data_IF_996474339802
#
_entry.id   IF_996474339802
#
_cell.length_a   1.000
_cell.length_b   1.000
_cell.length_c   1.000
_cell.angle_alpha   90.00
_cell.angle_beta   90.00
_cell.angle_gamma   90.00
#
_symmetry.space_group_name_H-M   'P 1'
#
loop_
_entity.id
_entity.type
_entity.pdbx_description
1 polymer ?
#
# COMPACT_ATOMS: atom_id res chain seq x y z
N UNK A 1 -7.31 -16.45 12.48
CA UNK A 1 -6.64 -15.41 13.57
C UNK A 1 -5.56 -14.75 13.53
N UNK A 2 -5.67 -13.85 13.29
CA UNK A 2 -4.25 -12.91 12.86
C UNK A 2 -3.51 -11.85 14.21
N UNK A 3 -4.92 -12.00 15.49
CA UNK A 3 -3.87 -11.82 16.83
C UNK A 3 -2.78 -12.02 17.58
N UNK A 4 -1.93 -12.18 17.79
CA UNK A 4 -0.97 -12.69 18.89
C UNK A 4 -0.41 -11.89 20.14
N UNK A 5 -0.27 -12.68 21.20
CA UNK A 5 -0.28 -11.72 22.71
C UNK A 5 1.73 -12.08 22.76
N UNK A 6 2.57 -11.25 22.92
CA UNK A 6 3.32 -11.78 23.34
C UNK A 6 4.06 -10.87 24.55
N UNK A 7 4.29 -11.99 25.53
CA UNK A 7 3.97 -11.55 27.12
C UNK A 7 5.75 -12.26 27.34
N UNK A 8 6.14 -12.04 28.65
CA UNK A 8 7.23 -12.18 29.42
C UNK A 8 6.80 -12.58 30.73
N UNK A 9 7.00 -13.35 31.61
CA UNK A 9 6.63 -13.41 32.91
C UNK A 9 8.54 -13.76 33.62
N UNK A 10 9.12 -13.79 35.07
CA UNK A 10 10.15 -14.38 35.42
C UNK A 10 9.92 -15.31 35.54
N UNK A 11 11.16 -15.92 35.37
CA UNK A 11 11.59 -17.45 35.39
C UNK A 11 12.23 -17.86 37.11
N UNK A 12 11.08 -17.67 37.75
CA UNK A 12 10.64 -18.02 39.36
C UNK A 12 11.78 -18.91 39.79
N UNK A 13 11.81 -20.34 39.57
CA UNK A 13 12.76 -21.08 39.86
C UNK A 13 13.67 -21.76 38.72
N UNK A 14 13.06 -21.72 37.28
CA UNK A 14 13.54 -22.03 36.01
C UNK A 14 11.94 -21.25 34.84
N UNK A 15 13.06 -21.09 33.55
CA UNK A 15 12.23 -20.45 32.71
C UNK A 15 11.32 -21.20 32.46
N UNK A 16 11.67 -23.08 32.24
CA UNK A 16 11.14 -23.77 31.79
C UNK A 16 9.72 -24.26 32.73
N UNK A 17 9.65 -23.90 33.95
CA UNK A 17 8.72 -23.74 35.16
C UNK A 17 8.02 -22.79 34.78
N UNK A 18 7.88 -21.93 34.55
CA UNK A 18 7.22 -20.78 34.39
C UNK A 18 6.44 -20.52 33.30
N UNK A 19 7.30 -21.65 31.85
CA UNK A 19 6.39 -21.70 30.65
C UNK A 19 5.18 -23.09 30.84
N UNK A 20 5.68 -23.98 31.76
CA UNK A 20 4.62 -25.15 32.06
C UNK A 20 4.05 -24.82 32.87
N UNK A 21 3.76 -23.67 33.85
CA UNK A 21 2.86 -23.38 34.49
C UNK A 21 2.14 -22.58 33.61
N UNK A 22 2.37 -21.68 33.08
CA UNK A 22 1.71 -20.82 31.77
C UNK A 22 0.95 -21.42 31.24
N UNK A 23 1.59 -22.96 30.34
CA UNK A 23 0.61 -23.50 29.24
C UNK A 23 -0.19 -24.41 29.96
N UNK A 24 -0.17 -25.20 30.98
CA UNK A 24 -0.86 -26.03 31.76
C UNK A 24 -2.45 -25.62 32.37
N UNK A 25 -2.34 -24.01 32.41
CA UNK A 25 -3.94 -23.23 33.00
C UNK A 25 -4.03 -22.80 31.46
N UNK A 26 -2.99 -22.26 31.17
CA UNK A 26 -4.21 -21.30 29.32
C UNK A 26 -4.17 -22.23 28.39
N UNK A 27 -3.39 -23.53 28.52
CA UNK A 27 -3.89 -24.28 27.32
C UNK A 27 -4.52 -25.78 27.50
N UNK A 28 -4.12 -26.48 28.55
CA UNK A 28 -3.57 -27.35 28.34
C UNK A 28 -5.26 -27.92 29.60
N UNK A 29 -5.51 -27.07 30.52
CA UNK A 29 -6.36 -26.95 31.36
C UNK A 29 -8.01 -27.02 30.46
N UNK A 30 -7.28 -25.44 29.96
CA UNK A 30 -8.86 -24.57 29.85
C UNK A 30 -9.01 -24.26 28.37
N UNK A 31 -8.19 -24.66 27.89
CA UNK A 31 -7.93 -24.39 26.22
C UNK A 31 -8.21 -23.26 25.52
N UNK A 32 -7.83 -21.99 26.40
CA UNK A 32 -7.74 -20.57 26.42
C UNK A 32 -6.65 -20.14 24.61
N UNK A 33 -5.79 -20.49 24.12
CA UNK A 33 -4.74 -19.86 24.08
C UNK A 33 -4.08 -21.18 23.48
N UNK A 34 -3.74 -21.28 21.96
CA UNK A 34 -2.17 -21.75 21.60
C UNK A 34 -1.43 -21.52 21.91
N UNK A 35 0.07 -21.48 22.48
CA UNK A 35 1.02 -21.14 23.28
C UNK A 35 2.43 -21.37 22.43
N UNK A 36 3.43 -20.70 22.05
CA UNK A 36 4.19 -21.14 21.70
C UNK A 36 5.43 -20.59 22.61
N UNK A 37 6.88 -21.10 22.93
CA UNK A 37 8.03 -20.66 23.51
C UNK A 37 8.57 -19.10 22.34
N UNK A 38 8.85 -18.07 22.88
CA UNK A 38 9.88 -17.06 21.94
C UNK A 38 11.28 -16.84 22.74
N UNK A 39 11.72 -17.35 21.44
CA UNK A 39 13.72 -17.68 22.14
C UNK A 39 14.10 -15.92 21.86
N UNK A 40 14.53 -15.55 22.96
CA UNK A 40 15.35 -14.24 22.81
C UNK A 40 16.59 -14.93 23.04
N UNK A 41 17.71 -14.44 22.78
CA UNK A 41 18.93 -14.79 23.08
C UNK A 41 19.53 -14.11 23.84
N UNK A 42 20.69 -14.51 24.96
CA UNK A 42 21.56 -13.46 25.71
C UNK A 42 22.07 -12.18 24.95
N UNK A 43 21.54 -10.88 24.94
CA UNK A 43 21.70 -9.90 24.39
C UNK A 43 22.50 -8.82 25.45
N UNK A 44 23.51 -8.35 25.26
CA UNK A 44 24.24 -7.25 25.76
C UNK A 44 23.02 -6.08 26.27
N UNK A 45 22.98 -6.59 28.13
CA UNK A 45 22.01 -5.59 28.73
C UNK A 45 23.59 -4.03 29.04
N UNK A 46 23.01 -3.11 28.97
CA UNK A 46 23.71 -1.67 29.11
C UNK A 46 23.44 -1.25 30.67
N UNK A 47 23.50 -0.29 31.42
CA UNK A 47 23.34 0.41 32.11
C UNK A 47 21.44 0.72 32.26
N UNK A 48 21.21 0.82 33.86
CA UNK A 48 19.56 1.31 33.56
C UNK A 48 18.99 2.23 33.12
N UNK A 49 20.05 3.60 33.09
CA UNK A 49 19.84 4.45 32.18
C UNK A 49 19.28 4.79 31.01
N UNK A 50 20.39 3.92 30.35
CA UNK A 50 20.68 3.18 29.30
C UNK A 50 19.14 2.83 28.61
N UNK A 51 19.42 1.47 29.16
CA UNK A 51 17.30 1.11 29.11
C UNK A 51 16.50 1.51 29.63
N UNK A 52 16.12 2.46 30.35
CA UNK A 52 14.91 3.45 30.17
C UNK A 52 14.80 4.30 29.01
N UNK A 53 16.05 5.30 28.91
CA UNK A 53 15.69 5.61 27.05
C UNK A 53 15.58 5.04 26.35
N UNK A 54 16.11 3.97 26.17
CA UNK A 54 15.91 3.03 24.63
C UNK A 54 14.42 2.53 25.17
N UNK A 55 13.75 2.04 26.39
CA UNK A 55 12.51 1.73 25.92
C UNK A 55 11.45 2.38 25.16
N UNK A 56 11.51 3.96 25.32
CA UNK A 56 10.54 5.36 24.89
C UNK A 56 11.34 4.86 23.44
N UNK A 57 12.28 4.91 23.03
CA UNK A 57 12.86 5.13 21.51
C UNK A 57 12.14 3.63 20.68
N UNK A 58 12.37 2.45 21.38
CA UNK A 58 12.28 0.74 20.90
C UNK A 58 10.62 1.08 20.68
N UNK A 59 9.87 1.95 21.70
CA UNK A 59 7.99 2.22 21.17
C UNK A 59 7.73 2.90 20.42
N UNK A 60 8.93 4.14 19.90
CA UNK A 60 8.36 4.85 18.34
C UNK A 60 9.22 3.82 17.52
N UNK A 61 10.26 3.29 17.70
CA UNK A 61 10.76 1.81 16.49
C UNK A 61 10.13 1.32 16.01
N UNK A 62 9.50 0.71 16.93
CA UNK A 62 8.05 -0.27 17.38
C UNK A 62 6.70 0.35 16.16
N UNK A 63 6.38 1.07 16.51
CA UNK A 63 5.26 1.88 15.69
C UNK A 63 5.70 2.68 14.62
N UNK A 64 7.13 2.98 13.91
CA UNK A 64 7.44 3.37 12.85
C UNK A 64 7.54 1.70 12.05
N UNK A 65 8.41 0.68 12.43
CA UNK A 65 8.27 -0.36 11.25
C UNK A 65 7.04 -0.77 11.29
N UNK A 66 5.92 -0.97 12.06
CA UNK A 66 4.81 -1.36 11.91
C UNK A 66 3.65 -0.78 10.49
N UNK A 67 4.23 0.90 10.74
CA UNK A 67 3.35 1.87 9.93
C UNK A 67 3.96 1.92 8.59
N UNK A 68 5.24 1.34 8.49
CA UNK A 68 6.18 1.25 6.94
C UNK A 68 6.05 -0.44 6.64
N UNK A 69 5.75 -1.21 7.38
CA UNK A 69 5.55 -2.71 6.90
C UNK A 69 3.66 -2.57 6.55
N UNK A 70 2.90 -2.05 6.64
CA UNK A 70 1.62 -1.97 6.76
C UNK A 70 1.16 -1.18 5.08
N UNK A 71 2.37 -0.33 4.73
CA UNK A 71 2.63 1.06 3.57
C UNK A 71 2.83 -0.16 2.35
N UNK A 72 4.34 -0.73 2.93
CA UNK A 72 4.50 -1.79 1.72
C UNK A 72 3.71 -3.07 1.40
N UNK A 73 2.78 -3.97 2.59
CA UNK A 73 1.92 -3.92 1.93
C UNK A 73 0.66 -3.96 1.45
N UNK A 74 0.13 -3.00 1.67
CA UNK A 74 -1.28 -2.40 1.17
C UNK A 74 -1.06 -2.11 -0.52
N UNK A 75 0.77 -1.11 -0.19
CA UNK A 75 1.49 -0.35 -1.92
C UNK A 75 1.46 -2.06 -2.68
N UNK A 76 1.62 -2.76 -1.74
CA UNK A 76 1.54 -4.21 -2.83
C UNK A 76 0.27 -4.97 -3.22
N UNK A 77 -0.73 -4.90 -2.32
CA UNK A 77 -2.35 -5.10 -3.25
C UNK A 77 -2.44 -3.32 -3.60
N UNK A 78 -2.19 -2.44 -4.00
CA UNK A 78 -2.76 -1.47 -5.24
C UNK A 78 -2.06 -1.88 -6.36
N UNK A 79 -0.58 -2.54 -6.49
CA UNK A 79 0.56 -2.82 -7.70
C UNK A 79 -0.48 -4.13 -8.24
N UNK A 80 -0.95 -5.30 -7.45
CA UNK A 80 -1.45 -6.32 -8.11
C UNK A 80 -2.99 -6.15 -9.12
N UNK A 81 -3.63 -4.72 -8.31
CA UNK A 81 -4.49 -4.66 -9.45
C UNK A 81 -5.23 -5.46 -9.57
N UNK A 82 -6.07 -6.43 -10.48
CA UNK A 82 -6.62 -7.82 -11.21
C UNK A 82 -6.29 -8.96 -10.20
N UNK A 83 -4.85 -9.21 -9.58
CA UNK A 83 -4.35 -10.41 -8.96
C UNK A 83 -4.15 -9.86 -7.54
N UNK A 84 -5.36 -8.76 -6.68
CA UNK A 84 -5.33 -8.51 -5.53
C UNK A 84 -5.75 -10.21 -4.31
N UNK A 85 -6.45 -10.85 -5.08
CA UNK A 85 -6.67 -12.04 -4.61
C UNK A 85 -5.24 -12.78 -4.50
N UNK A 86 -4.26 -12.72 -4.79
CA UNK A 86 -2.54 -13.33 -4.25
C UNK A 86 -2.41 -12.62 -3.36
N UNK A 87 -2.59 -11.40 -2.94
CA UNK A 87 -2.13 -10.58 -1.95
C UNK A 87 -1.44 -11.49 -0.76
N UNK A 88 -2.17 -12.36 -0.03
CA UNK A 88 -1.95 -13.36 0.96
C UNK A 88 -0.96 -13.84 1.34
N UNK A 89 -0.52 -14.67 -0.60
CA UNK A 89 0.02 -15.48 -0.96
C UNK A 89 1.24 -14.69 -1.17
N UNK A 90 1.61 -13.09 -1.63
CA UNK A 90 2.59 -12.88 -1.65
C UNK A 90 3.49 -12.07 -0.48
N UNK A 91 2.46 -11.72 0.80
CA UNK A 91 2.79 -11.45 1.77
C UNK A 91 3.77 -12.51 2.69
N UNK A 92 4.72 -12.70 2.65
CA UNK A 92 5.75 -13.60 3.35
C UNK A 92 6.62 -12.84 4.00
N UNK A 93 7.34 -13.97 5.10
CA UNK A 93 8.06 -13.24 5.93
C UNK A 93 9.70 -14.66 5.88
N UNK A 94 10.62 -14.24 5.25
CA UNK A 94 12.03 -15.28 4.81
C UNK A 94 11.24 -16.39 4.37
N UNK A 95 10.70 -15.96 2.91
CA UNK A 95 9.89 -17.47 2.35
C UNK A 95 8.66 -18.06 3.23
N UNK A 96 8.27 -18.29 4.24
CA UNK A 96 7.52 -18.64 4.83
C UNK A 96 6.00 -17.88 5.12
N UNK A 97 5.28 -18.03 5.46
CA UNK A 97 3.97 -16.93 6.07
C UNK A 97 4.16 -16.94 7.23
N UNK A 98 3.46 -15.95 7.78
CA UNK A 98 3.84 -14.64 8.53
C UNK A 98 3.89 -15.52 9.95
N UNK A 99 2.47 -16.32 9.86
CA UNK A 99 2.01 -17.40 11.16
C UNK A 99 3.06 -17.88 11.67
N UNK A 100 3.62 -18.92 10.77
CA UNK A 100 4.58 -19.57 11.09
C UNK A 100 6.16 -19.03 10.97
N UNK A 101 6.14 -18.10 10.81
CA UNK A 101 7.91 -17.06 11.02
C UNK A 101 7.71 -16.63 12.81
N UNK A 102 6.32 -15.92 13.02
CA UNK A 102 6.14 -15.75 14.72
C UNK A 102 6.36 -16.58 15.50
N UNK A 103 5.75 -17.74 14.85
CA UNK A 103 5.59 -19.07 15.98
C UNK A 103 6.83 -19.94 16.13
N UNK A 104 7.22 -19.78 15.07
CA UNK A 104 8.83 -20.44 15.29
C UNK A 104 9.89 -19.28 14.93
N UNK A 105 9.65 -18.32 15.74
CA UNK A 105 10.54 -17.57 15.84
C UNK A 105 11.63 -17.70 16.09
N UNK A 106 13.26 -17.18 15.43
CA UNK A 106 14.62 -17.25 15.89
C UNK A 106 15.08 -15.90 15.95
N UNK A 107 16.05 -15.37 16.59
CA UNK A 107 16.57 -14.34 16.62
C UNK A 107 17.59 -13.93 15.68
N UNK A 108 17.76 -13.44 14.40
CA UNK A 108 18.38 -13.20 12.96
C UNK A 108 20.25 -12.75 13.47
N UNK A 109 21.09 -13.83 14.24
CA UNK A 109 21.92 -13.36 14.36
C UNK A 109 22.75 -12.87 13.64
N UNK A 110 22.62 -13.15 12.43
CA UNK A 110 23.89 -12.25 11.34
C UNK A 110 23.27 -10.88 11.28
N UNK A 111 22.25 -10.85 10.76
CA UNK A 111 21.29 -9.24 10.73
C UNK A 111 21.67 -8.25 11.71
N UNK A 112 21.44 -8.78 13.55
CA UNK A 112 21.07 -8.31 14.46
C UNK A 112 21.97 -9.53 15.16
N UNK A 113 23.40 -9.07 15.20
CA UNK A 113 24.56 -9.25 16.32
C UNK A 113 24.85 -9.08 18.03
N UNK A 114 24.21 -10.61 18.27
CA UNK A 114 24.11 -10.15 19.76
C UNK A 114 24.95 -9.91 21.00
N UNK A 115 26.33 -9.46 20.02
CA UNK A 115 27.70 -9.18 20.83
C UNK A 115 27.44 -7.56 21.07
N UNK A 116 26.92 -6.90 19.49
CA UNK A 116 26.38 -5.37 19.70
C UNK A 116 25.59 -4.86 21.03
N UNK A 117 25.82 -3.60 21.30
CA UNK A 117 24.54 -2.60 22.24
C UNK A 117 23.34 -2.57 21.54
N UNK A 118 21.83 -2.83 22.45
CA UNK A 118 20.69 -2.59 21.99
C UNK A 118 20.45 -1.65 21.22
N UNK A 119 20.97 -0.64 21.67
CA UNK A 119 20.69 1.01 20.87
C UNK A 119 21.39 0.79 19.52
N UNK A 120 22.54 -0.32 19.52
CA UNK A 120 23.20 -0.13 18.03
C UNK A 120 22.40 -0.88 17.38
N UNK A 121 21.73 -1.79 17.37
CA UNK A 121 20.64 -3.01 16.74
C UNK A 121 19.53 -2.14 16.59
N UNK A 122 18.96 -1.54 17.60
CA UNK A 122 17.58 -0.59 17.24
C UNK A 122 18.14 0.29 15.95
N UNK A 123 19.15 0.91 15.95
CA UNK A 123 19.82 1.57 15.08
C UNK A 123 20.24 0.89 13.67
N UNK A 124 20.19 0.08 13.42
CA UNK A 124 20.19 -1.08 12.49
C UNK A 124 19.06 -0.97 11.73
N UNK A 125 17.95 -1.50 12.64
CA UNK A 125 16.78 -1.45 11.95
C UNK A 125 16.37 -0.59 11.37
N UNK A 126 16.37 0.83 12.47
CA UNK A 126 15.93 2.12 11.93
C UNK A 126 16.56 2.79 11.18
N UNK A 127 17.44 2.49 10.74
CA UNK A 127 18.34 2.72 9.00
C UNK A 127 17.51 1.65 8.35
N UNK A 128 17.59 0.60 8.35
CA UNK A 128 17.09 -0.46 7.16
C UNK A 128 15.47 0.13 6.95
N UNK A 129 15.01 0.07 7.61
CA UNK A 129 13.70 0.61 7.41
C UNK A 129 13.23 1.89 6.92
N UNK A 130 13.83 2.89 7.29
CA UNK A 130 14.01 4.26 7.19
C UNK A 130 14.34 3.99 5.56
N UNK A 131 15.43 3.13 4.90
CA UNK A 131 16.04 3.45 3.66
C UNK A 131 14.62 2.51 2.96
N UNK A 132 14.18 1.60 3.68
CA UNK A 132 12.86 0.82 2.75
C UNK A 132 11.84 2.15 2.31
N UNK A 133 11.49 2.89 3.54
CA UNK A 133 9.98 3.86 3.22
C UNK A 133 10.46 4.65 2.21
N UNK A 134 11.96 5.59 1.74
CA UNK A 134 12.24 5.72 1.06
C UNK A 134 12.50 5.47 -0.36
N UNK A 135 12.38 4.60 -0.53
CA UNK A 135 13.06 3.56 -1.36
C UNK A 135 11.31 3.58 -2.44
N UNK A 136 10.61 3.18 -1.36
CA UNK A 136 9.20 2.46 -1.27
C UNK A 136 8.92 4.28 -1.63
N UNK A 137 8.53 5.37 -1.54
CA UNK A 137 8.03 6.43 -1.96
C UNK A 137 8.34 7.12 -3.60
N UNK A 138 10.11 6.94 -3.59
CA UNK A 138 10.11 6.89 -5.11
C UNK A 138 9.95 5.99 -5.75
N UNK A 139 10.03 4.77 -5.60
CA UNK A 139 9.18 3.75 -6.68
C UNK A 139 8.12 4.30 -6.70
N UNK A 140 7.27 4.11 -5.63
CA UNK A 140 5.58 4.23 -6.18
C UNK A 140 5.47 5.63 -6.89
N UNK A 141 5.92 6.76 -6.49
CA UNK A 141 5.45 7.49 -7.35
C UNK A 141 6.32 7.57 -8.57
N UNK A 142 7.05 7.11 -8.84
CA UNK A 142 7.76 6.68 -10.32
C UNK A 142 6.71 5.69 -11.45
N UNK A 143 6.18 4.33 -10.55
CA UNK A 143 5.12 3.77 -10.99
C UNK A 143 3.60 4.23 -11.44
N UNK A 144 3.28 5.38 -10.37
CA UNK A 144 2.11 5.70 -10.30
C UNK A 144 1.78 6.90 -11.14
N UNK A 145 2.77 7.39 -11.58
CA UNK A 145 2.58 8.79 -12.37
C UNK A 145 2.95 7.70 -13.85
N UNK A 146 3.82 7.14 -14.52
CA UNK A 146 3.56 5.97 -15.59
C UNK A 146 2.03 5.39 -15.41
N UNK A 147 1.24 4.99 -14.86
CA UNK A 147 -0.03 4.17 -14.36
C UNK A 147 -0.87 5.76 -14.91
N UNK A 148 -1.10 6.85 -14.11
CA UNK A 148 -1.54 7.92 -14.28
C UNK A 148 -1.84 8.48 -15.55
N UNK A 149 -0.34 8.65 -16.73
CA UNK A 149 -0.21 8.95 -17.70
C UNK A 149 -0.85 8.15 -19.11
N UNK A 150 -0.83 6.80 -18.67
CA UNK A 150 -1.35 5.66 -19.78
C UNK A 150 -3.06 6.15 -19.39
N UNK A 151 -3.08 6.01 -18.07
CA UNK A 151 -4.83 5.80 -17.65
C UNK A 151 -5.38 7.47 -18.86
N UNK A 152 -4.99 8.42 -18.77
CA UNK A 152 -5.22 9.97 -19.31
C UNK A 152 -4.90 9.66 -20.61
N UNK A 153 -4.22 9.17 -21.31
CA UNK A 153 -4.24 8.93 -22.21
C UNK A 153 -4.99 7.62 -23.20
N UNK A 154 -5.89 6.91 -22.66
CA UNK A 154 -6.96 6.15 -22.70
C UNK A 154 -8.26 6.16 -22.71
N UNK A 155 -8.39 7.61 -21.47
CA UNK A 155 -9.47 8.13 -21.40
C UNK A 155 -9.84 9.01 -22.82
N UNK A 156 -8.77 9.74 -23.44
CA UNK A 156 -8.54 10.51 -24.68
C UNK A 156 -8.92 9.62 -26.07
N UNK A 157 -8.80 8.62 -26.05
CA UNK A 157 -9.48 7.45 -26.91
C UNK A 157 -10.56 7.14 -26.75
N UNK A 158 -11.61 6.73 -25.37
CA UNK A 158 -12.56 6.18 -25.37
C UNK A 158 -13.65 6.87 -25.00
N UNK A 159 -13.84 8.20 -25.23
CA UNK A 159 -15.04 9.16 -25.23
C UNK A 159 -15.77 8.80 -26.16
N UNK A 160 -16.83 10.34 -26.33
CA UNK A 160 -17.64 10.23 -27.18
C UNK A 160 -17.17 11.07 -28.46
N UNK A 161 -17.26 11.57 -29.72
CA UNK A 161 -16.85 11.95 -30.90
C UNK A 161 -16.74 13.48 -30.65
N UNK A 162 -16.88 13.64 -29.44
CA UNK A 162 -17.27 15.44 -29.37
C UNK A 162 -15.92 15.84 -29.11
N UNK A 163 -15.08 14.70 -28.08
CA UNK A 163 -14.34 15.03 -27.04
C UNK A 163 -13.14 13.97 -27.18
N UNK A 164 -13.54 12.78 -27.85
CA UNK A 164 -12.31 11.93 -28.16
C UNK A 164 -11.02 12.42 -29.12
N UNK A 165 -9.62 12.05 -28.88
CA UNK A 165 -8.84 11.83 -30.10
C UNK A 165 -9.25 11.47 -31.21
N UNK A 166 -9.52 12.09 -32.27
CA UNK A 166 -9.93 11.38 -33.78
C UNK A 166 -8.73 10.62 -34.61
N UNK A 167 -7.51 10.51 -33.87
CA UNK A 167 -6.38 10.30 -34.86
C UNK A 167 -6.57 8.75 -34.68
N UNK A 168 -7.29 7.70 -34.08
CA UNK A 168 -7.77 6.47 -34.43
C UNK A 168 -8.21 6.24 -35.16
N UNK A 169 -9.55 7.20 -36.03
CA UNK A 169 -10.55 7.10 -36.46
C UNK A 169 -10.89 7.35 -38.42
N UNK A 170 -9.15 8.58 -38.37
CA UNK A 170 -9.40 9.03 -39.41
C UNK A 170 -8.01 8.41 -40.05
N UNK A 171 -8.31 8.36 -41.59
CA UNK A 171 -7.32 7.74 -42.52
C UNK A 171 -6.68 8.87 -43.53
N UNK A 172 -5.82 8.79 -43.83
CA UNK A 172 -5.38 9.51 -45.00
C UNK A 172 -5.93 9.96 -46.22
N UNK A 173 -6.57 8.92 -46.59
CA UNK A 173 -7.83 8.83 -47.70
C UNK A 173 -8.62 9.98 -47.75
N UNK A 174 -9.13 10.71 -46.58
CA UNK A 174 -10.21 11.16 -45.50
C UNK A 174 -9.93 12.58 -46.20
N UNK A 175 -8.76 13.36 -46.14
CA UNK A 175 -8.00 14.44 -46.35
C UNK A 175 -7.54 15.45 -47.78
N UNK A 176 -7.89 15.91 -48.27
CA UNK A 176 -6.72 16.79 -49.15
C UNK A 176 -5.60 17.37 -48.30
N UNK A 177 -4.83 16.58 -48.58
CA UNK A 177 -3.27 17.06 -47.87
C UNK A 177 -2.41 18.23 -49.01
N UNK A 178 -1.73 18.94 -49.13
CA UNK A 178 -1.16 20.15 -49.22
C UNK A 178 -1.36 20.83 -50.50
N UNK A 179 -3.08 20.74 -50.44
CA UNK A 179 -3.51 22.27 -51.00
C UNK A 179 -3.51 23.29 -50.65
N UNK A 180 -3.11 24.51 -51.73
CA UNK A 180 -2.83 25.83 -51.30
C UNK A 180 -4.49 26.60 -51.12
N UNK A 181 -5.13 25.60 -51.57
CA UNK A 181 -6.72 26.42 -51.54
C UNK A 181 -7.75 25.97 -50.77
N UNK A 182 -7.64 24.33 -51.05
CA UNK A 182 -8.52 23.50 -49.93
C UNK A 182 -8.45 23.25 -48.61
N UNK A 183 -9.41 22.45 -47.80
CA UNK A 183 -9.14 22.21 -46.54
C UNK A 183 -10.43 21.09 -46.63
N UNK A 184 -10.11 20.12 -46.06
CA UNK A 184 -11.29 18.98 -45.10
C UNK A 184 -11.14 19.43 -43.98
N UNK A 185 -12.03 19.19 -43.07
CA UNK A 185 -12.42 19.48 -42.21
C UNK A 185 -13.71 18.31 -41.49
N UNK A 186 -13.60 17.77 -40.08
CA UNK A 186 -13.96 16.70 -39.87
C UNK A 186 -15.12 17.64 -38.79
N UNK A 187 -16.45 17.05 -38.85
CA UNK A 187 -17.55 17.70 -38.34
C UNK A 187 -18.72 16.52 -37.62
N UNK A 188 -18.81 16.49 -36.73
CA UNK A 188 -19.40 15.31 -35.63
C UNK A 188 -21.21 16.04 -35.75
N UNK A 189 -21.71 15.00 -36.76
CA UNK A 189 -23.10 15.64 -36.73
C UNK A 189 -23.90 14.59 -35.64
N UNK A 190 -25.07 14.73 -34.54
CA UNK A 190 -26.24 14.18 -34.06
C UNK A 190 -26.67 13.13 -35.07
N UNK A 191 -26.85 11.95 -34.63
CA UNK A 191 -27.87 11.04 -35.44
C UNK A 191 -29.05 11.36 -35.78
N UNK A 192 -30.09 12.40 -35.44
CA UNK A 192 -31.28 12.67 -35.75
C UNK A 192 -31.25 13.63 -36.81
N UNK A 193 -30.12 14.09 -37.17
CA UNK A 193 -29.68 14.98 -38.21
C UNK A 193 -28.75 14.58 -39.08
N UNK A 194 -28.15 13.20 -39.56
CA UNK A 194 -27.72 13.14 -40.30
C UNK A 194 -28.40 13.37 -41.95
N UNK A 195 -29.76 13.23 -42.04
CA UNK A 195 -30.82 13.23 -43.44
C UNK A 195 -30.28 14.43 -43.57
N UNK A 196 -30.36 15.96 -42.36
CA UNK A 196 -30.09 17.46 -42.73
C UNK A 196 -28.55 17.56 -43.16
N UNK A 197 -27.93 16.76 -43.06
CA UNK A 197 -26.27 17.01 -43.25
C UNK A 197 -26.11 16.91 -44.61
N UNK A 198 -26.46 15.52 -44.93
CA UNK A 198 -26.53 14.84 -46.66
C UNK A 198 -26.99 15.65 -47.45
N UNK A 199 -28.51 16.29 -47.06
CA UNK A 199 -29.06 16.77 -47.78
C UNK A 199 -28.96 18.75 -48.03
N UNK A 200 -27.63 19.23 -46.92
CA UNK A 200 -27.66 20.53 -46.65
C UNK A 200 -26.51 21.12 -46.87
N UNK A 201 -25.02 20.15 -46.22
CA UNK A 201 -24.33 20.50 -45.68
C UNK A 201 -23.13 21.53 -47.40
N UNK A 202 -23.60 20.79 -48.71
CA UNK A 202 -22.88 21.84 -49.64
C UNK A 202 -23.79 23.47 -49.77
N UNK A 203 -24.91 23.67 -48.74
CA UNK A 203 -25.13 24.96 -48.98
C UNK A 203 -25.80 25.52 -47.66
N UNK A 204 -24.17 25.54 -46.73
CA UNK A 204 -23.75 26.04 -45.83
C UNK A 204 -23.17 27.54 -45.88
N UNK A 205 -22.04 27.53 -46.57
CA UNK A 205 -21.32 28.33 -47.25
C UNK A 205 -20.90 28.22 -48.75
N UNK A 206 -20.94 29.42 -49.59
CA UNK A 206 -19.93 29.23 -50.94
C UNK A 206 -18.65 28.31 -50.81
N UNK A 207 -18.61 27.86 -51.92
CA UNK A 207 -16.97 27.28 -52.19
C UNK A 207 -17.04 26.19 -50.76
N UNK A 208 -18.01 25.57 -50.96
CA UNK A 208 -18.00 23.83 -50.67
C UNK A 208 -17.79 23.05 -51.39
N UNK A 209 -16.92 21.79 -51.85
CA UNK A 209 -16.84 20.81 -52.97
C UNK A 209 -17.83 19.84 -52.84
N UNK A 210 -18.95 19.66 -53.92
CA UNK A 210 -19.83 18.84 -53.81
C UNK A 210 -19.48 17.24 -53.49
N UNK A 211 -20.08 16.65 -53.33
CA UNK A 211 -20.13 14.97 -53.09
C UNK A 211 -19.02 14.80 -52.04
N UNK A 212 -18.30 16.22 -51.76
CA UNK A 212 -17.06 15.50 -50.45
C UNK A 212 -17.05 15.09 -49.05
N UNK A 213 -18.58 15.01 -48.89
CA UNK A 213 -18.96 14.59 -47.63
C UNK A 213 -18.67 12.74 -47.02
N UNK A 214 -18.07 11.94 -45.90
CA UNK A 214 -18.27 10.86 -45.97
C UNK A 214 -18.42 10.63 -44.58
N UNK A 215 -19.11 9.33 -44.25
CA UNK A 215 -19.15 8.95 -42.74
C UNK A 215 -17.83 8.25 -42.59
N UNK A 216 -17.04 9.45 -41.42
CA UNK A 216 -15.55 8.32 -41.26
C UNK A 216 -15.84 6.79 -39.67
N UNK A 217 -16.82 7.74 -39.10
CA UNK A 217 -17.11 6.60 -37.92
C UNK A 217 -18.42 7.35 -37.37
N UNK A 218 -18.44 6.27 -36.39
CA UNK A 218 -20.63 6.41 -35.66
C UNK A 218 -20.20 5.70 -34.24
N UNK A 219 -20.82 6.73 -33.55
CA UNK A 219 -20.71 6.40 -31.78
C UNK A 219 -22.16 5.91 -31.62
N UNK A 220 -22.98 6.00 -30.41
CA UNK A 220 -24.57 5.61 -30.26
C UNK A 220 -25.07 6.96 -30.83
N UNK A 221 -24.57 8.08 -30.32
CA UNK A 221 -25.55 9.57 -30.58
C UNK A 221 -24.87 10.11 -31.81
N UNK A 222 -24.00 10.05 -32.32
CA UNK A 222 -22.96 11.19 -33.51
C UNK A 222 -22.38 10.24 -34.61
N UNK A 223 -22.49 10.89 -35.95
CA UNK A 223 -21.40 10.42 -36.73
C UNK A 223 -20.38 11.30 -36.88
N UNK A 224 -18.95 11.11 -37.20
CA UNK A 224 -17.92 11.89 -37.62
C UNK A 224 -17.61 12.06 -39.18
N UNK A 225 -18.20 12.78 -40.05
CA UNK A 225 -18.72 13.22 -41.23
C UNK A 225 -17.06 14.23 -41.80
N UNK A 226 -16.49 14.19 -42.89
CA UNK A 226 -15.54 14.88 -43.45
C UNK A 226 -16.28 16.12 -44.37
N UNK A 227 -16.11 17.29 -44.57
CA UNK A 227 -16.17 18.28 -45.42
C UNK A 227 -14.84 18.50 -46.03
N UNK A 228 -15.06 18.64 -47.77
CA UNK A 228 -13.97 19.57 -47.87
C UNK A 228 -14.28 21.01 -48.81
N UNK A 229 -13.84 22.37 -48.08
CA UNK A 229 -14.18 23.36 -48.68
C UNK A 229 -12.75 24.48 -48.94
N UNK A 230 -12.73 25.55 -49.38
CA UNK A 230 -12.01 26.44 -49.56
C UNK A 230 -11.17 26.99 -48.07
N UNK A 231 -10.20 27.32 -48.17
CA UNK A 231 -9.62 27.44 -46.92
C UNK A 231 -10.26 29.27 -46.37
N UNK A 232 -10.46 30.09 -47.55
CA UNK A 232 -11.02 31.27 -47.18
C UNK A 232 -12.43 30.95 -46.42
N UNK A 233 -13.27 30.20 -46.50
CA UNK A 233 -14.44 30.47 -46.12
C UNK A 233 -14.87 28.78 -44.89
N UNK A 234 -13.69 28.81 -44.15
CA UNK A 234 -13.52 27.73 -43.25
C UNK A 234 -14.28 28.65 -42.09
N UNK A 235 -14.42 29.49 -41.67
CA UNK A 235 -14.36 30.32 -40.66
C UNK A 235 -16.25 30.76 -40.84
N UNK A 236 -16.37 31.13 -41.89
CA UNK A 236 -18.30 31.24 -42.22
C UNK A 236 -18.52 29.83 -42.19
N UNK A 237 -17.92 28.38 -42.63
CA UNK A 237 -18.55 27.55 -42.49
C UNK A 237 -18.46 26.77 -41.10
N UNK A 238 -18.13 26.81 -39.81
CA UNK A 238 -17.72 26.61 -38.55
C UNK A 238 -19.30 27.44 -37.89
N UNK A 239 -19.10 28.72 -38.28
CA UNK A 239 -20.90 29.33 -37.85
C UNK A 239 -21.44 28.99 -38.17
N UNK A 240 -21.67 28.62 -39.41
CA UNK A 240 -23.16 27.87 -40.25
C UNK A 240 -23.74 26.65 -39.34
N UNK A 241 -22.67 26.06 -39.42
CA UNK A 241 -22.33 24.58 -38.97
C UNK A 241 -22.88 24.58 -37.68
N UNK A 242 -22.16 25.06 -36.43
CA UNK A 242 -22.24 25.44 -35.48
C UNK A 242 -24.14 26.19 -35.46
N UNK A 243 -24.94 27.00 -36.31
CA UNK A 243 -26.09 27.31 -35.99
C UNK A 243 -27.25 26.01 -36.41
N UNK A 244 -26.40 25.06 -37.13
CA UNK A 244 -27.12 23.92 -37.18
C UNK A 244 -27.01 22.73 -36.00
N UNK A 245 -26.11 23.38 -35.24
CA UNK A 245 -26.14 22.59 -34.12
C UNK A 245 -24.79 21.10 -34.24
N UNK A 246 -23.80 21.46 -35.83
CA UNK A 246 -22.57 20.54 -36.45
C UNK A 246 -21.78 21.23 -35.57
N UNK A 247 -21.38 20.27 -34.87
CA UNK A 247 -19.70 20.30 -34.59
C UNK A 247 -18.46 20.00 -34.99
N UNK A 248 -17.77 21.60 -35.61
CA UNK A 248 -16.37 20.99 -36.42
C UNK A 248 -15.59 20.82 -35.54
N UNK A 249 -14.96 19.68 -35.40
CA UNK A 249 -13.72 19.38 -34.98
C UNK A 249 -12.11 20.18 -35.31
N UNK A 250 -11.47 20.46 -34.48
CA UNK A 250 -10.08 20.74 -34.86
C UNK A 250 -9.30 20.02 -34.85
N UNK A 251 -8.84 19.20 -36.12
CA UNK A 251 -8.12 18.49 -36.27
C UNK A 251 -7.01 18.27 -37.30
N UNK A 252 -5.73 18.35 -38.09
CA UNK A 252 -4.94 18.58 -38.84
C UNK A 252 -4.29 16.77 -38.92
N UNK A 253 -4.45 16.84 -40.28
CA UNK A 253 -4.06 15.45 -40.51
C UNK A 253 -2.37 15.46 -40.71
N UNK A 254 -1.32 14.83 -39.91
CA UNK A 254 0.07 14.97 -39.58
C UNK A 254 -0.24 13.16 -39.81
N UNK A 255 0.27 12.67 -40.25
CA UNK A 255 0.88 10.86 -40.75
C UNK A 255 2.17 10.85 -39.43
N UNK A 256 3.10 11.54 -39.19
CA UNK A 256 4.10 12.06 -38.30
C UNK A 256 3.85 11.93 -37.01
N UNK A 257 3.25 12.94 -36.70
CA UNK A 257 2.38 13.20 -35.43
C UNK A 257 1.48 11.83 -34.79
N UNK A 258 0.75 11.38 -35.87
CA UNK A 258 -0.81 10.20 -35.71
C UNK A 258 0.57 9.20 -35.01
N UNK A 259 1.54 8.61 -35.85
CA UNK A 259 2.56 7.62 -35.66
C UNK A 259 2.99 8.08 -34.54
N UNK A 260 3.94 9.13 -33.92
CA UNK A 260 4.57 9.21 -32.94
C UNK A 260 3.80 8.94 -31.86
N UNK A 261 1.99 9.79 -31.54
CA UNK A 261 1.29 9.91 -30.11
C UNK A 261 0.65 8.32 -30.22
N UNK A 262 0.88 6.76 -31.25
CA UNK A 262 0.48 5.76 -31.26
C UNK A 262 1.86 5.28 -30.84
N UNK A 263 2.73 5.34 -31.00
CA UNK A 263 4.20 4.93 -30.87
C UNK A 263 4.20 5.24 -28.76
N UNK A 264 4.12 6.75 -28.34
CA UNK A 264 4.24 6.62 -27.08
C UNK A 264 3.32 6.01 -25.93
N UNK A 265 2.14 5.71 -26.70
CA UNK A 265 0.88 4.79 -25.83
C UNK A 265 1.51 3.40 -25.79
N UNK A 266 2.23 2.51 -26.76
CA UNK A 266 2.77 1.57 -26.81
C UNK A 266 3.92 1.34 -26.24
N UNK A 267 5.06 2.76 -25.87
CA UNK A 267 5.86 2.52 -25.05
C UNK A 267 5.70 2.48 -24.16
N UNK A 268 4.72 3.16 -23.32
CA UNK A 268 4.24 3.47 -22.02
C UNK A 268 3.55 2.25 -21.49
N UNK A 269 2.86 1.27 -22.21
CA UNK A 269 2.04 0.02 -22.14
C UNK A 269 3.57 -0.97 -21.67
N UNK A 270 4.30 -0.25 -22.57
CA UNK A 270 5.17 -1.40 -22.35
C UNK A 270 6.44 -1.42 -21.33
N UNK A 271 6.24 0.29 -20.63
CA UNK A 271 7.43 0.48 -19.53
C UNK A 271 6.40 -0.01 -18.56
N UNK A 272 4.94 0.18 -18.05
CA UNK A 272 4.39 -0.32 -17.27
C UNK A 272 4.74 -1.67 -17.03
N UNK A 273 4.47 -2.91 -18.20
CA UNK A 273 4.82 -3.49 -18.19
C UNK A 273 6.13 -4.19 -17.46
N UNK A 274 7.33 -3.79 -18.23
CA UNK A 274 8.82 -3.90 -17.80
C UNK A 274 9.15 -3.37 -16.10
N UNK A 275 8.32 -2.33 -15.98
CA UNK A 275 8.41 -1.93 -14.34
C UNK A 275 7.75 -2.93 -13.52
N UNK A 276 6.31 -3.30 -14.05
CA UNK A 276 5.51 -4.52 -12.76
C UNK A 276 6.48 -5.25 -12.00
N UNK A 277 7.14 -6.31 -12.67
CA UNK A 277 7.71 -7.31 -12.34
C UNK A 277 8.70 -7.15 -11.57
N UNK A 278 9.74 -6.74 -11.80
CA UNK A 278 10.48 -5.90 -10.63
C UNK A 278 9.92 -5.13 -9.41
N UNK A 279 9.21 -4.28 -9.23
CA UNK A 279 8.45 -4.05 -8.75
C UNK A 279 8.00 -4.29 -7.42
N UNK A 280 7.07 -5.58 -8.30
CA UNK A 280 6.36 -6.74 -7.38
C UNK A 280 7.47 -7.32 -6.71
N UNK A 281 8.68 -7.86 -6.98
CA UNK A 281 9.55 -8.64 -6.43
C UNK A 281 10.30 -7.57 -5.48
N UNK A 282 10.74 -6.71 -5.68
CA UNK A 282 11.14 -5.58 -4.73
C UNK A 282 9.94 -5.14 -3.35
N UNK A 283 8.69 -5.04 -3.57
CA UNK A 283 7.75 -5.09 -2.60
C UNK A 283 7.41 -6.15 -1.48
N UNK A 284 7.88 -7.77 -2.01
CA UNK A 284 7.80 -9.01 -1.75
C UNK A 284 8.91 -8.94 -0.43
N UNK A 285 10.31 -9.00 -1.32
CA UNK A 285 11.47 -9.14 -0.42
C UNK A 285 11.65 -7.92 0.68
N UNK A 286 11.15 -6.49 0.53
CA UNK A 286 11.01 -5.78 1.68
C UNK A 286 9.77 -5.69 2.52
N UNK A 287 8.92 -6.34 2.19
CA UNK A 287 7.84 -6.84 3.17
C UNK A 287 8.31 -7.76 3.82
N UNK A 288 9.21 -8.66 3.31
CA UNK A 288 9.65 -9.29 4.56
C UNK A 288 10.69 -9.17 5.46
N UNK A 289 11.65 -8.37 4.73
CA UNK A 289 12.53 -7.16 5.75
C UNK A 289 11.92 -6.81 6.64
N UNK A 290 10.93 -6.18 6.14
CA UNK A 290 9.59 -4.94 7.78
C UNK A 290 9.46 -5.96 8.68
N UNK A 291 8.48 -7.25 7.85
CA UNK A 291 8.17 -7.95 8.87
C UNK A 291 9.16 -8.39 9.96
N UNK A 292 10.20 -9.10 9.46
CA UNK A 292 11.46 -9.52 10.39
C UNK A 292 11.72 -8.64 11.24
N UNK A 293 12.07 -7.79 10.64
CA UNK A 293 12.72 -6.71 11.77
C UNK A 293 11.65 -6.01 12.53
N UNK A 294 9.98 -5.87 12.27
CA UNK A 294 9.23 -5.48 12.95
C UNK A 294 8.89 -6.50 14.47
N UNK A 295 9.53 -8.25 14.25
CA UNK A 295 9.48 -9.19 15.20
C UNK A 295 10.95 -8.97 16.05
N UNK A 296 11.91 -8.33 15.16
CA UNK A 296 12.80 -8.32 16.21
C UNK A 296 13.21 -7.25 17.11
N UNK A 297 12.37 -6.03 16.53
CA UNK A 297 11.77 -4.65 17.77
C UNK A 297 11.11 -5.31 19.02
N UNK A 298 9.82 -6.20 18.43
CA UNK A 298 9.30 -6.71 19.48
C UNK A 298 9.82 -7.47 20.58
N UNK A 299 10.89 -8.41 19.82
CA UNK A 299 11.89 -8.91 21.22
C UNK A 299 12.59 -8.19 22.03
N UNK A 300 13.39 -7.51 21.54
CA UNK A 300 14.42 -5.74 21.68
C UNK A 300 13.12 -5.17 23.24
N UNK A 301 12.09 -4.97 22.58
CA UNK A 301 10.94 -4.62 23.46
C UNK A 301 10.67 -5.66 24.85
N UNK A 302 10.56 -6.49 24.55
CA UNK A 302 10.51 -7.59 25.53
C UNK A 302 11.39 -7.46 26.39
N UNK A 303 12.62 -7.79 25.71
CA UNK A 303 13.96 -8.01 26.34
C UNK A 303 14.32 -6.76 27.40
N UNK A 304 14.13 -5.37 26.82
CA UNK A 304 14.38 -4.33 27.72
C UNK A 304 13.45 -4.21 28.80
N UNK A 305 11.98 -4.27 28.81
CA UNK A 305 11.11 -3.98 29.47
C UNK A 305 10.65 -5.46 30.79
N UNK A 306 11.18 -6.57 30.06
CA UNK A 306 11.49 -7.68 31.07
C UNK A 306 13.16 -7.18 31.93
N UNK A 307 13.98 -6.57 31.92
CA UNK A 307 15.16 -6.50 32.65
C UNK A 307 14.60 -4.92 33.38
N UNK A 308 14.27 -3.98 32.93
CA UNK A 308 13.56 -3.05 33.79
C UNK A 308 12.08 -3.75 34.77
N UNK A 309 11.59 -4.41 34.66
CA UNK A 309 10.70 -5.08 35.75
C UNK A 309 11.33 -6.56 36.44
N UNK A 310 11.87 -7.16 35.58
CA UNK A 310 12.36 -8.34 36.73
C UNK A 310 13.84 -7.85 37.20
N UNK A 311 14.43 -7.10 36.86
CA UNK A 311 16.12 -7.04 37.13
C UNK A 311 16.91 -7.83 37.03
N UNK A 312 18.43 -7.85 37.32
CA UNK A 312 18.96 -8.47 37.08
C UNK A 312 19.29 -10.29 38.16
N UNK A 313 19.93 -11.10 37.80
CA UNK A 313 20.59 -11.47 36.63
C UNK A 313 18.97 -11.68 35.28
N UNK A 314 19.61 -11.26 34.16
CA UNK A 314 18.20 -11.91 33.26
C UNK A 314 17.67 -13.27 33.11
N UNK A 315 16.66 -13.23 33.64
CA UNK A 315 16.01 -14.30 33.88
C UNK A 315 14.44 -14.29 33.62
N UNK A 316 13.98 -14.63 32.71
CA UNK A 316 12.75 -14.42 32.20
C UNK A 316 12.71 -15.26 31.00
N UNK A 317 11.04 -15.73 30.76
CA UNK A 317 10.22 -16.60 30.25
C UNK A 317 9.46 -15.90 29.16
N UNK A 318 10.04 -15.34 27.73
CA UNK A 318 9.14 -14.34 26.77
C UNK A 318 8.23 -15.88 25.80
N UNK A 319 6.53 -15.40 25.52
CA UNK A 319 5.99 -16.60 25.13
C UNK A 319 5.00 -15.77 24.28
N UNK A 320 4.78 -16.69 23.09
CA UNK A 320 3.32 -16.43 22.06
C UNK A 320 2.41 -16.68 22.00
N UNK A 321 1.14 -15.98 22.95
CA UNK A 321 -0.29 -16.71 23.20
C UNK A 321 -0.81 -16.20 21.97
N UNK A 322 -1.52 -17.11 21.21
CA UNK A 322 -2.51 -16.73 20.05
C UNK A 322 -3.74 -17.29 20.71
N UNK A 323 -4.63 -16.12 21.22
CA UNK A 323 -5.91 -16.05 22.01
C UNK A 323 -6.81 -16.99 21.30
N UNK A 324 -7.72 -18.17 21.60
CA UNK A 324 -9.11 -18.47 21.10
C UNK A 324 -9.84 -17.07 21.02
N UNK A 325 -10.28 -16.33 20.08
CA UNK A 325 -11.48 -15.27 19.99
C UNK A 325 -12.71 -14.77 21.26
N UNK A 326 -13.14 -16.03 21.61
CA UNK A 326 -14.36 -15.92 22.83
C UNK A 326 -13.96 -16.07 23.73
N UNK A 327 -12.67 -16.31 24.36
CA UNK A 327 -12.30 -16.79 25.58
C UNK A 327 -11.23 -15.98 26.10
N UNK A 328 -11.05 -14.58 25.19
CA UNK A 328 -9.86 -13.43 25.39
C UNK A 328 -9.97 -13.18 26.56
N UNK A 329 -11.44 -12.98 27.50
CA UNK A 329 -11.16 -12.17 28.66
C UNK A 329 -11.12 -13.17 29.72
N UNK A 330 -11.52 -14.81 29.88
CA UNK A 330 -11.31 -15.86 30.23
C UNK A 330 -9.48 -15.53 30.76
N UNK A 331 -8.86 -15.77 29.38
CA UNK A 331 -7.10 -15.65 29.72
C UNK A 331 -6.55 -14.22 30.29
N UNK A 332 -7.62 -13.36 29.88
CA UNK A 332 -6.64 -12.07 31.23
C UNK A 332 -6.98 -12.37 32.26
N UNK A 333 -8.22 -13.11 32.89
CA UNK A 333 -8.72 -13.21 34.24
C UNK A 333 -7.34 -14.44 34.61
N UNK A 334 -6.88 -15.22 34.13
CA UNK A 334 -6.69 -16.78 34.39
C UNK A 334 -4.74 -16.42 34.06
N UNK A 335 -4.44 -15.43 33.31
CA UNK A 335 -2.92 -14.70 33.45
C UNK A 335 -2.82 -13.77 35.12
N UNK A 336 -3.90 -12.91 35.10
CA UNK A 336 -3.21 -11.95 36.30
C UNK A 336 -3.72 -12.62 37.38
N UNK A 337 -4.68 -14.04 37.57
CA UNK A 337 -4.43 -14.97 38.45
C UNK A 337 -2.89 -15.66 38.72
N UNK A 338 -2.25 -15.63 37.93
CA UNK A 338 -0.95 -15.88 37.67
C UNK A 338 0.09 -15.22 37.84
N UNK A 339 0.10 -14.01 37.68
CA UNK A 339 1.29 -13.30 37.73
C UNK A 339 0.50 -11.79 38.81
N UNK A 340 -0.35 -11.64 38.94
CA UNK A 340 -1.31 -10.12 39.49
C UNK A 340 -0.08 -9.97 41.16
N UNK A 341 0.51 -10.99 41.70
CA UNK A 341 1.60 -10.51 42.63
C UNK A 341 2.76 -10.23 42.49
N UNK A 342 3.30 -9.56 41.14
CA UNK A 342 4.25 -9.10 40.35
C UNK A 342 4.25 -7.52 40.37
N UNK A 343 2.70 -6.98 40.44
CA UNK A 343 2.16 -5.79 41.21
C UNK A 343 2.85 -5.36 42.30
N UNK A 344 2.71 -6.06 43.46
CA UNK A 344 3.11 -5.83 44.94
C UNK A 344 4.56 -5.73 45.16
N UNK A 345 5.32 -6.32 43.38
CA UNK A 345 7.45 -6.25 43.72
C UNK A 345 7.41 -4.88 43.11
N UNK A 346 6.16 -4.51 42.01
CA UNK A 346 6.80 -3.36 41.34
C UNK A 346 6.58 -2.02 42.30
N UNK A 347 5.72 -2.32 43.37
CA UNK A 347 5.25 -0.85 44.45
C UNK A 347 6.70 -0.87 45.68
N UNK A 348 6.97 -2.13 46.15
CA UNK A 348 8.64 -1.98 46.80
C UNK A 348 9.49 -1.22 46.65
N UNK A 349 9.25 -0.55 45.43
CA UNK A 349 11.05 0.31 44.68
C UNK A 349 10.45 1.46 44.40
N UNK A 350 9.36 1.82 44.23
CA UNK A 350 8.54 3.23 44.49
C UNK A 350 7.39 3.81 45.63
N UNK A 351 8.42 3.93 46.44
CA UNK A 351 7.00 4.91 47.13
C UNK A 351 7.71 6.66 46.71
N UNK A 352 6.85 6.99 45.93
CA UNK A 352 6.42 7.91 44.91
C UNK A 352 5.01 8.02 44.85
N UNK A 353 4.25 8.35 45.32
CA UNK A 353 2.73 8.69 45.55
C UNK A 353 2.31 8.82 43.81
N UNK A 354 1.65 7.72 43.50
CA UNK A 354 0.94 7.76 42.37
C UNK A 354 -0.33 8.62 42.65
N UNK A 355 -0.31 9.96 42.67
CA UNK A 355 -1.42 11.14 42.84
C UNK A 355 -2.31 10.92 41.56
N UNK A 356 -3.47 10.19 41.71
CA UNK A 356 -4.62 10.45 40.72
C UNK A 356 -4.51 12.04 40.62
N UNK A 357 -4.16 13.05 39.67
CA UNK A 357 -4.73 14.49 39.57
C UNK A 357 -5.70 14.02 38.23
N UNK A 358 -6.92 13.87 38.56
CA UNK A 358 -8.15 13.73 37.44
C UNK A 358 -8.34 15.60 36.75
N UNK A 359 -7.85 15.05 34.93
CA UNK A 359 -7.65 16.25 34.53
C UNK A 359 -6.80 16.28 33.22
N UNK A 360 -5.49 14.67 33.03
CA UNK A 360 -4.50 14.77 32.38
C UNK A 360 -4.92 13.35 31.96
N UNK A 361 -5.66 13.38 30.84
CA UNK A 361 -5.71 11.97 30.38
C UNK A 361 -4.16 11.63 29.76
N UNK A 362 -3.46 10.91 30.67
CA UNK A 362 -2.46 9.84 29.91
C UNK A 362 -3.72 8.45 29.17
N UNK A 363 -3.41 8.36 28.05
CA UNK A 363 -4.85 7.50 27.81
C UNK A 363 -4.18 6.15 28.30
N UNK A 364 -5.45 5.42 28.83
CA UNK A 364 -5.15 4.34 29.09
C UNK A 364 -4.64 3.36 28.17
N UNK A 365 -3.24 3.32 28.98
CA UNK A 365 -2.33 2.09 27.85
C UNK A 365 -3.22 1.16 28.81
N UNK A 366 -2.83 -0.50 28.13
CA UNK A 366 -3.61 -1.63 29.17
C UNK A 366 -1.93 -2.00 29.91
N UNK A 367 -2.68 -1.89 31.12
CA UNK A 367 -1.47 -1.88 32.20
C UNK A 367 -1.65 -3.73 32.70
N UNK A 368 -0.59 -4.58 32.81
CA UNK A 368 -0.62 -5.81 32.89
C UNK A 368 0.52 -5.89 33.93
N UNK A 369 0.51 -6.89 35.27
CA UNK A 369 1.19 -7.62 36.05
C UNK A 369 2.67 -7.60 35.19
N UNK A 370 2.22 -8.46 34.03
CA UNK A 370 4.04 -9.22 33.14
C UNK A 370 3.64 -8.27 32.32
N UNK A 371 5.26 -8.01 31.66
CA UNK A 371 5.21 -7.95 29.97
C UNK A 371 4.30 -8.23 28.98
N UNK A 372 3.64 -7.43 28.18
CA UNK A 372 2.83 -7.33 27.44
C UNK A 372 2.97 -6.06 26.05
N UNK A 373 3.22 -7.33 24.84
CA UNK A 373 2.85 -6.71 23.38
C UNK A 373 2.06 -7.09 22.59
N UNK A 374 0.87 -6.20 22.26
CA UNK A 374 0.00 -6.93 20.90
C UNK A 374 0.42 -7.45 19.41
N UNK A 375 0.90 -8.31 18.72
CA UNK A 375 0.82 -8.36 17.78
C UNK A 375 -0.22 -8.53 16.72
N UNK A 376 -0.24 -7.95 15.66
CA UNK A 376 -1.40 -8.15 14.59
C UNK A 376 -0.92 -8.69 13.45
N UNK A 377 -1.27 -9.40 12.77
CA UNK A 377 -0.39 -9.83 11.32
C UNK A 377 -1.40 -9.57 10.34
N UNK A 378 -2.35 -9.01 10.64
CA UNK A 378 -3.45 -7.99 9.72
C UNK A 378 -2.73 -7.59 8.83
N UNK A 379 -2.22 -7.82 7.94
CA UNK A 379 -1.39 -6.48 6.99
C UNK A 379 -2.05 -5.79 6.22
N UNK A 380 -3.29 -5.93 5.84
CA UNK A 380 -4.40 -5.36 5.02
C UNK A 380 -5.53 -5.01 5.70
N UNK A 381 -5.96 -3.60 5.67
CA UNK A 381 -7.37 -3.47 6.14
C UNK A 381 -8.30 -4.67 5.17
N UNK A 382 -9.05 -5.01 5.20
CA UNK A 382 -10.69 -5.71 5.16
C UNK A 382 -11.09 -4.24 4.84
N UNK A 383 -11.21 -3.69 4.06
CA UNK A 383 -12.38 -2.60 3.69
C UNK A 383 -13.51 -3.68 2.99
N UNK A 384 -14.58 -4.10 4.78
CA UNK A 384 -15.83 -4.32 4.38
C UNK A 384 -16.64 -3.17 4.14
#
# INVERSE_FOLDING_TARGET
>A
MSEYWLISAPGDKTCQQTWEALDNVTNKQQNLSVNHKFHIPDLKVGTLDQLVGLSDDLGKLDNFVDTVTHKVANYLGEVLEDQRDKLHENLQANNGDLRSYITRFQWDMAKYPIKQSLRNIADIISKQIGQIDADLKTKSTAYNNLKSNLQNMEKKQTGSLLTRNLADLVKKEYFILDSEYLTTLLVVVPKSNFNDWNGGYEKLTEMIVPRSTQLVHQDNDFGLFTVTLFKKVVEEFKLHAREKKFIVREFTYNEEELAAGKNEITKLVTDKKKQFGPLVRWLKVNFSECFCAWIHVKALRVFVESVLRYGLPVNFQAMLLQPNKKNTKRLRDVLHGLYGHLDSSTQQGAQHDSVDIPGLGFGQSDYFPYVYYKINIDMVENKV
#
